data_IF_034430615543
#
_entry.id   IF_034430615543
#
_cell.length_a   1.000
_cell.length_b   1.000
_cell.length_c   1.000
_cell.angle_alpha   90.00
_cell.angle_beta   90.00
_cell.angle_gamma   90.00
#
_symmetry.space_group_name_H-M   'P 1'
#
loop_
_entity.id
_entity.type
_entity.pdbx_description
1 polymer ?
#
# COMPACT_ATOMS: atom_id res chain seq x y z
N UNK A 1 -25.16 -5.10 -46.41
CA UNK A 1 -23.48 -5.37 -45.15
C UNK A 1 -23.25 -4.05 -44.64
N UNK A 2 -23.63 -3.29 -43.10
CA UNK A 2 -23.10 -2.53 -42.51
C UNK A 2 -21.49 -2.84 -41.89
N UNK A 3 -21.02 -2.39 -42.15
CA UNK A 3 -19.77 -2.13 -41.95
C UNK A 3 -19.58 -1.67 -39.83
N UNK A 4 -19.44 -2.73 -39.01
CA UNK A 4 -19.40 -2.22 -37.42
C UNK A 4 -18.06 -1.81 -37.69
N UNK A 5 -17.73 0.06 -37.15
CA UNK A 5 -16.53 0.82 -36.72
C UNK A 5 -16.34 0.40 -35.31
N UNK A 6 -15.43 -0.32 -35.17
CA UNK A 6 -14.62 -0.74 -34.14
C UNK A 6 -13.62 0.72 -33.56
N UNK A 7 -14.54 1.19 -32.30
CA UNK A 7 -14.04 2.23 -31.44
C UNK A 7 -12.84 1.95 -31.24
N UNK A 8 -11.59 2.47 -31.98
CA UNK A 8 -10.47 2.18 -31.14
C UNK A 8 -9.93 3.01 -30.33
N UNK A 9 -10.44 2.88 -29.44
CA UNK A 9 -10.14 4.12 -28.36
C UNK A 9 -8.69 4.05 -28.37
N UNK A 10 -8.02 5.53 -28.15
CA UNK A 10 -6.17 5.90 -28.35
C UNK A 10 -5.68 5.82 -27.21
N UNK A 11 -4.61 4.63 -27.24
CA UNK A 11 -3.66 4.17 -26.00
C UNK A 11 -3.56 5.55 -25.09
N UNK A 12 -3.98 5.52 -23.62
CA UNK A 12 -4.01 6.43 -22.84
C UNK A 12 -2.17 7.12 -22.48
N UNK A 13 -1.98 8.33 -22.60
CA UNK A 13 -0.97 9.18 -22.51
C UNK A 13 -0.51 8.90 -20.67
N UNK A 14 -0.03 7.95 -20.25
CA UNK A 14 -0.01 8.00 -18.76
C UNK A 14 0.45 9.33 -17.62
N UNK A 15 -0.51 10.08 -17.65
CA UNK A 15 -0.28 11.31 -16.65
C UNK A 15 1.44 11.48 -15.91
N UNK A 16 1.63 10.05 -15.01
CA UNK A 16 2.75 10.06 -15.16
C UNK A 16 4.12 9.13 -15.62
N UNK A 17 5.33 9.39 -15.37
CA UNK A 17 6.58 8.59 -15.76
C UNK A 17 6.29 7.32 -15.37
N UNK A 18 6.36 6.24 -15.83
CA UNK A 18 6.80 4.52 -15.43
C UNK A 18 7.57 4.89 -14.25
N UNK A 19 7.14 4.57 -13.22
CA UNK A 19 8.26 4.17 -11.72
C UNK A 19 9.37 3.47 -12.24
N UNK A 20 10.67 3.80 -12.11
CA UNK A 20 11.89 3.18 -12.28
C UNK A 20 12.40 3.20 -11.10
N UNK A 21 12.80 1.85 -10.48
CA UNK A 21 13.46 1.41 -9.46
C UNK A 21 14.81 2.21 -9.60
N UNK A 22 14.96 2.20 -8.22
CA UNK A 22 16.41 3.28 -7.85
C UNK A 22 17.83 2.33 -7.72
N UNK A 23 17.38 0.81 -8.17
CA UNK A 23 18.25 -0.22 -7.50
C UNK A 23 18.37 -0.61 -8.86
N UNK A 24 19.62 0.27 -9.18
CA UNK A 24 20.22 -0.07 -10.55
C UNK A 24 22.25 0.31 -10.32
N UNK A 25 22.06 -0.05 -8.42
CA UNK A 25 23.41 0.16 -8.44
C UNK A 25 24.57 -0.85 -8.67
N UNK A 26 25.50 -0.85 -10.07
CA UNK A 26 26.13 -1.36 -10.28
C UNK A 26 27.62 -2.01 -8.58
N UNK A 27 27.79 -2.71 -8.63
CA UNK A 27 28.85 -2.58 -6.93
C UNK A 27 30.18 -1.67 -7.52
N UNK A 28 30.10 -1.20 -7.70
CA UNK A 28 31.59 -0.24 -7.42
C UNK A 28 31.84 0.11 -6.59
N UNK A 29 33.22 -0.43 -6.23
CA UNK A 29 34.11 -0.62 -4.82
C UNK A 29 34.32 0.84 -4.09
N UNK A 30 33.90 0.98 -2.72
CA UNK A 30 33.73 1.85 -1.80
C UNK A 30 35.10 2.39 -2.29
N UNK A 31 35.77 3.52 -2.58
CA UNK A 31 36.49 4.38 -2.53
C UNK A 31 37.17 4.71 -1.08
N UNK A 32 38.00 4.12 -0.27
CA UNK A 32 38.92 4.62 0.78
C UNK A 32 39.83 5.37 0.19
N UNK A 33 39.61 7.13 1.12
CA UNK A 33 40.66 7.73 0.70
C UNK A 33 42.04 7.22 1.67
N UNK A 34 43.09 7.68 1.52
CA UNK A 34 44.39 7.49 1.94
C UNK A 34 44.65 7.96 3.46
N UNK A 35 43.56 8.40 3.75
CA UNK A 35 43.28 8.93 5.57
C UNK A 35 42.24 8.05 6.38
N UNK A 36 41.66 7.19 5.77
CA UNK A 36 40.90 5.85 6.26
C UNK A 36 39.53 6.42 6.77
N UNK A 37 39.00 7.56 5.94
CA UNK A 37 37.83 8.24 6.98
C UNK A 37 36.78 8.20 5.04
N UNK A 38 35.52 7.62 5.57
CA UNK A 38 34.50 7.95 5.21
C UNK A 38 33.81 8.95 5.02
N UNK A 39 33.05 9.93 4.29
CA UNK A 39 32.66 11.23 4.76
C UNK A 39 30.76 10.54 4.75
N UNK A 40 30.16 10.52 5.23
CA UNK A 40 28.74 10.95 5.02
C UNK A 40 28.05 11.92 5.34
N UNK A 41 27.59 12.32 5.35
CA UNK A 41 26.04 13.61 5.30
C UNK A 41 24.87 12.99 6.47
N UNK A 42 24.51 13.71 6.79
CA UNK A 42 23.63 13.04 8.03
C UNK A 42 22.36 12.43 7.68
N UNK A 43 22.29 12.34 6.18
CA UNK A 43 21.10 11.78 5.50
C UNK A 43 21.62 10.96 4.52
N UNK A 44 22.72 9.76 4.64
CA UNK A 44 22.95 8.96 4.15
C UNK A 44 23.27 8.43 2.68
N UNK A 45 23.44 10.17 1.92
CA UNK A 45 23.64 10.07 0.31
C UNK A 45 25.14 10.23 0.03
N UNK A 46 25.61 9.85 -1.25
CA UNK A 46 26.72 10.24 -1.14
C UNK A 46 26.36 11.28 -2.52
N UNK A 47 26.73 12.51 -2.10
CA UNK A 47 27.08 13.89 -3.15
C UNK A 47 27.71 13.81 -4.13
N UNK A 48 27.65 13.35 -5.06
CA UNK A 48 28.32 13.79 -6.59
C UNK A 48 28.56 14.64 -7.09
N UNK A 49 29.41 15.87 -6.98
CA UNK A 49 29.20 17.03 -7.74
C UNK A 49 29.49 17.37 -8.97
N UNK A 50 28.67 16.79 -10.14
CA UNK A 50 28.61 16.83 -11.68
C UNK A 50 27.27 18.00 -12.44
N UNK A 51 28.26 18.75 -13.23
CA UNK A 51 27.63 19.84 -14.03
C UNK A 51 26.02 19.00 -14.90
N UNK A 52 26.40 17.89 -15.12
CA UNK A 52 25.29 16.83 -15.61
C UNK A 52 23.92 17.09 -14.67
N UNK A 53 24.76 16.36 -13.24
CA UNK A 53 23.30 16.41 -12.31
C UNK A 53 23.06 17.62 -11.92
N UNK A 54 23.24 19.00 -11.98
CA UNK A 54 22.26 20.26 -11.64
C UNK A 54 21.40 20.52 -13.24
N UNK A 55 21.64 19.81 -14.15
CA UNK A 55 20.81 20.05 -15.58
C UNK A 55 19.54 19.00 -14.99
N UNK A 56 19.83 17.62 -14.61
CA UNK A 56 19.14 16.68 -14.36
C UNK A 56 18.06 17.48 -12.98
N UNK A 57 18.42 18.00 -11.98
CA UNK A 57 17.82 18.48 -10.89
C UNK A 57 16.92 19.91 -11.46
N UNK A 58 17.49 20.89 -12.52
CA UNK A 58 16.52 21.70 -12.75
C UNK A 58 15.07 21.26 -13.33
N UNK A 59 15.53 20.45 -14.47
CA UNK A 59 14.47 19.11 -14.92
C UNK A 59 13.49 18.80 -14.28
N UNK A 60 13.69 18.42 -13.40
CA UNK A 60 13.42 17.45 -12.47
C UNK A 60 11.92 18.24 -11.06
N UNK A 61 12.95 19.41 -11.32
CA UNK A 61 11.80 20.68 -10.81
C UNK A 61 10.62 21.84 -11.11
N UNK A 62 11.00 21.68 -12.74
CA UNK A 62 10.37 22.18 -13.17
C UNK A 62 8.94 21.36 -13.61
N UNK A 63 9.00 20.26 -13.65
CA UNK A 63 7.49 19.10 -13.53
C UNK A 63 7.29 18.98 -12.27
N UNK A 64 6.71 19.75 -11.56
CA UNK A 64 5.70 19.42 -10.35
C UNK A 64 5.06 18.70 -10.81
N UNK A 65 5.00 17.54 -10.64
CA UNK A 65 4.09 16.42 -10.57
C UNK A 65 3.07 16.96 -10.24
N UNK A 66 1.41 16.76 -10.84
CA UNK A 66 0.62 16.74 -9.62
C UNK A 66 0.57 15.39 -9.58
N UNK A 67 0.75 14.99 -8.29
CA UNK A 67 0.38 13.70 -7.72
C UNK A 67 -1.37 13.51 -8.00
N UNK A 68 -1.49 12.01 -8.32
CA UNK A 68 -2.83 11.61 -8.03
C UNK A 68 -3.29 10.31 -6.98
N UNK A 69 -3.67 11.13 -5.90
CA UNK A 69 -3.61 10.00 -5.04
C UNK A 69 -5.21 9.04 -4.64
N UNK A 70 -5.21 8.38 -4.82
CA UNK A 70 -6.43 7.30 -4.78
C UNK A 70 -6.58 6.59 -2.87
N UNK A 71 -7.24 6.71 -2.19
CA UNK A 71 -7.75 6.31 -0.84
C UNK A 71 -8.33 5.23 -0.79
N UNK A 72 -8.26 4.17 -0.75
CA UNK A 72 -9.03 2.87 -0.62
C UNK A 72 -9.25 2.40 0.48
N UNK A 73 -10.59 2.82 1.37
CA UNK A 73 -10.29 1.91 2.71
C UNK A 73 -11.75 1.23 2.55
N UNK A 74 -11.80 -0.24 3.72
CA UNK A 74 -13.09 -0.67 4.03
C UNK A 74 -12.58 -2.05 4.55
N UNK A 75 -13.24 -2.68 5.15
CA UNK A 75 -13.65 -3.76 5.87
C UNK A 75 -12.46 -4.98 5.51
N UNK A 76 -12.17 -5.81 5.92
CA UNK A 76 -10.96 -6.81 5.57
C UNK A 76 -11.87 -7.79 4.83
N UNK A 77 -11.23 -8.45 3.59
CA UNK A 77 -12.01 -9.25 2.72
C UNK A 77 -12.94 -8.75 1.62
N UNK A 78 -12.97 -7.45 1.60
CA UNK A 78 -14.04 -6.84 1.13
C UNK A 78 -13.32 -6.48 -0.71
N UNK A 79 -11.99 -7.38 -0.99
CA UNK A 79 -11.37 -7.19 -1.96
C UNK A 79 -10.71 -5.95 -2.44
N UNK A 80 -10.33 -5.12 -1.78
CA UNK A 80 -9.30 -4.16 -1.92
C UNK A 80 -7.97 -3.95 -2.36
N UNK A 81 -6.93 -5.20 -2.00
CA UNK A 81 -5.80 -4.84 -2.50
C UNK A 81 -5.94 -5.68 -3.51
N UNK A 82 -6.72 -6.80 -3.94
CA UNK A 82 -6.92 -7.22 -5.12
C UNK A 82 -7.28 -6.08 -6.34
N UNK A 83 -8.53 -5.88 -5.79
CA UNK A 83 -8.96 -4.63 -6.92
C UNK A 83 -8.33 -3.19 -7.04
N UNK A 84 -7.52 -2.95 -6.04
CA UNK A 84 -6.76 -1.57 -6.22
C UNK A 84 -5.40 -2.23 -7.19
N UNK A 85 -4.45 -3.29 -6.56
CA UNK A 85 -3.08 -3.63 -7.57
C UNK A 85 -4.21 -3.75 -9.13
N UNK A 86 -4.90 -4.49 -9.52
CA UNK A 86 -5.34 -4.50 -10.75
C UNK A 86 -5.45 -3.34 -11.65
N UNK A 87 -6.48 -2.34 -10.62
CA UNK A 87 -6.59 -0.87 -11.38
C UNK A 87 -5.25 -0.13 -11.65
N UNK A 88 -4.13 -0.16 -10.28
CA UNK A 88 -3.26 0.51 -10.59
C UNK A 88 -2.19 0.16 -11.91
N UNK A 89 -2.13 -1.52 -12.17
CA UNK A 89 -1.75 -1.97 -13.19
C UNK A 89 -2.36 -1.21 -14.33
N UNK A 90 -4.06 -1.11 -14.75
CA UNK A 90 -4.45 -0.79 -15.60
C UNK A 90 -4.60 0.76 -16.16
N UNK A 91 -4.54 1.63 -14.99
CA UNK A 91 -3.91 3.07 -15.13
C UNK A 91 -2.90 3.66 -15.04
N UNK A 92 -1.38 2.59 -14.53
CA UNK A 92 -0.33 3.30 -14.85
C UNK A 92 0.16 4.05 -13.20
N UNK A 93 -0.65 3.31 -12.14
CA UNK A 93 -0.26 3.95 -10.78
C UNK A 93 0.33 3.51 -10.20
N UNK A 94 1.08 3.59 -8.73
CA UNK A 94 1.18 2.79 -7.82
C UNK A 94 0.99 2.23 -7.07
N UNK A 95 0.68 1.04 -6.84
CA UNK A 95 -0.05 0.35 -5.68
C UNK A 95 0.46 0.71 -4.78
N UNK A 96 -0.03 0.42 -3.95
CA UNK A 96 0.99 0.52 -2.27
C UNK A 96 -0.23 -0.59 -1.25
N UNK A 97 0.18 -1.47 -0.35
CA UNK A 97 -0.30 -2.12 0.28
C UNK A 97 -0.09 -2.00 1.74
N UNK A 98 -0.93 -1.26 2.82
CA UNK A 98 -0.10 -0.76 3.87
C UNK A 98 -0.54 -1.72 5.02
N UNK A 99 -1.48 -2.83 4.46
CA UNK A 99 -1.41 -3.71 5.11
C UNK A 99 -0.17 -4.54 5.13
N UNK A 100 0.81 -4.65 4.53
CA UNK A 100 2.31 -5.14 4.23
C UNK A 100 3.24 -4.64 5.41
N UNK A 101 3.24 -2.85 5.11
CA UNK A 101 3.91 -2.68 6.23
C UNK A 101 3.42 -2.38 7.76
N UNK A 102 2.31 -2.26 7.91
CA UNK A 102 2.04 -3.58 9.58
C UNK A 102 2.42 -4.59 9.80
N UNK A 103 2.16 -5.30 8.73
CA UNK A 103 2.33 -7.12 8.91
C UNK A 103 4.12 -7.03 9.07
N UNK A 104 5.12 -5.98 8.62
CA UNK A 104 6.25 -6.34 8.57
C UNK A 104 6.78 -5.72 10.13
N UNK A 105 6.18 -4.56 11.15
CA UNK A 105 6.19 -4.39 11.81
C UNK A 105 5.90 -5.76 13.23
N UNK A 106 4.80 -6.01 12.76
CA UNK A 106 3.88 -7.47 13.40
C UNK A 106 5.13 -8.41 12.90
N UNK A 107 5.83 -8.74 12.31
CA UNK A 107 6.71 -9.53 11.99
C UNK A 107 7.77 -9.46 13.22
N UNK A 108 8.28 -8.09 13.39
CA UNK A 108 9.23 -7.74 14.03
C UNK A 108 9.35 -8.11 15.36
N UNK A 109 8.07 -7.25 15.95
CA UNK A 109 7.78 -8.15 17.19
C UNK A 109 7.86 -9.41 17.37
N UNK A 110 6.90 -10.15 16.95
CA UNK A 110 6.65 -11.52 16.73
C UNK A 110 8.23 -12.40 17.19
N UNK A 111 9.19 -12.12 15.72
CA UNK A 111 10.74 -12.38 16.10
C UNK A 111 11.79 -11.65 17.09
N UNK A 112 11.09 -10.85 17.32
CA UNK A 112 11.86 -10.70 18.82
C UNK A 112 11.23 -10.91 20.08
N UNK A 113 9.90 -11.82 20.53
CA UNK A 113 9.34 -12.15 21.42
C UNK A 113 8.16 -11.10 22.03
N UNK A 114 8.07 -9.88 21.51
CA UNK A 114 7.33 -8.39 22.03
C UNK A 114 5.93 -8.99 22.27
N UNK A 115 5.57 -8.82 23.59
CA UNK A 115 3.91 -9.07 23.36
C UNK A 115 3.39 -7.53 22.07
N UNK A 116 2.77 -8.11 21.10
CA UNK A 116 1.79 -7.03 19.77
C UNK A 116 0.84 -6.44 20.72
N UNK A 117 0.21 -6.95 21.74
CA UNK A 117 -0.08 -6.11 22.62
C UNK A 117 -0.30 -5.16 23.62
N UNK A 118 0.93 -5.07 23.99
CA UNK A 118 1.76 -3.91 24.71
C UNK A 118 2.44 -2.81 23.92
N UNK A 119 1.61 -1.77 23.68
CA UNK A 119 1.99 -0.91 23.45
C UNK A 119 3.69 0.01 23.80
N UNK A 120 3.65 0.41 25.02
CA UNK A 120 5.29 0.23 25.35
C UNK A 120 6.66 -0.73 25.02
N UNK A 121 6.19 -1.62 25.22
CA UNK A 121 6.91 -2.47 24.12
C UNK A 121 7.37 -2.93 22.85
N UNK A 122 6.19 -2.80 21.85
CA UNK A 122 6.34 -2.63 20.65
C UNK A 122 7.07 -1.42 20.53
N UNK A 123 6.55 -0.27 21.08
CA UNK A 123 7.17 1.62 20.68
C UNK A 123 8.77 1.34 20.82
N UNK A 124 9.23 0.62 22.30
CA UNK A 124 10.34 0.37 22.63
C UNK A 124 11.25 -0.10 21.16
N UNK A 125 10.52 -1.16 20.23
CA UNK A 125 11.79 -1.86 19.21
C UNK A 125 11.93 -1.07 17.96
N UNK A 126 10.48 0.30 17.74
CA UNK A 126 10.60 0.89 16.63
C UNK A 126 12.05 1.31 16.46
N UNK A 127 12.37 1.80 16.92
CA UNK A 127 13.98 3.00 16.44
C UNK A 127 14.85 1.80 15.87
N UNK A 128 14.97 1.10 16.27
CA UNK A 128 15.95 -0.15 15.88
C UNK A 128 15.19 -0.75 14.60
N UNK A 129 14.27 -0.80 14.02
CA UNK A 129 13.33 -1.24 12.51
C UNK A 129 14.10 -0.17 11.50
N UNK A 130 14.64 -0.67 10.59
CA UNK A 130 14.48 -0.20 8.95
C UNK A 130 14.06 -1.00 8.27
N UNK A 131 12.49 -0.18 7.78
CA UNK A 131 11.79 -0.83 6.69
C UNK A 131 11.46 -0.34 5.73
N UNK A 132 11.91 -0.93 4.63
CA UNK A 132 11.98 -0.45 3.52
C UNK A 132 10.89 -1.19 2.17
N UNK A 133 10.82 -0.30 1.44
CA UNK A 133 10.02 -0.89 0.05
C UNK A 133 10.28 -1.15 -1.07
N UNK A 134 10.16 -1.95 -1.65
CA UNK A 134 10.05 -1.91 -3.32
C UNK A 134 9.73 -2.34 -4.45
N UNK A 135 9.98 -1.93 -5.51
CA UNK A 135 8.90 -2.40 -6.23
C UNK A 135 9.80 -3.39 -7.47
N UNK A 136 9.28 -4.64 -7.27
CA UNK A 136 9.99 -5.67 -8.21
C UNK A 136 9.26 -6.65 -9.33
N UNK A 137 9.46 -6.74 -10.55
CA UNK A 137 8.47 -6.68 -11.74
C UNK A 137 7.31 -7.03 -11.21
N UNK A 138 6.87 -5.46 -10.74
CA UNK A 138 5.19 -4.98 -11.00
C UNK A 138 4.91 -5.64 -9.56
N UNK A 139 5.98 -5.83 -8.30
CA UNK A 139 5.20 -6.39 -7.16
C UNK A 139 5.74 -5.64 -6.02
N UNK A 140 4.82 -5.37 -5.23
CA UNK A 140 5.35 -4.82 -3.74
C UNK A 140 6.38 -5.53 -3.03
N UNK A 141 7.71 -5.24 -3.09
CA UNK A 141 8.12 -6.12 -2.11
C UNK A 141 8.17 -5.49 0.01
N UNK A 142 8.84 -5.97 0.69
CA UNK A 142 9.14 -5.50 1.78
C UNK A 142 10.18 -6.17 2.37
N UNK A 143 11.09 -5.36 3.03
CA UNK A 143 12.17 -5.47 3.26
C UNK A 143 12.41 -5.16 5.22
N UNK A 144 13.11 -5.63 6.11
CA UNK A 144 12.71 -5.64 7.04
C UNK A 144 14.86 -5.87 7.87
N UNK A 145 15.07 -4.82 8.23
CA UNK A 145 16.59 -4.75 8.43
C UNK A 145 17.43 -5.18 7.22
N UNK A 146 17.49 -4.84 5.83
CA UNK A 146 17.51 -5.43 4.91
C UNK A 146 17.40 -6.89 4.14
N UNK A 147 16.69 -8.01 5.41
CA UNK A 147 15.98 -9.32 4.61
C UNK A 147 14.45 -8.72 4.07
N UNK A 148 14.24 -9.35 2.78
CA UNK A 148 13.50 -9.44 1.98
C UNK A 148 12.29 -10.18 2.68
N UNK A 149 11.72 -9.77 3.66
CA UNK A 149 10.40 -10.42 4.64
C UNK A 149 8.74 -10.62 3.65
N UNK A 150 8.79 -10.33 2.01
CA UNK A 150 7.30 -10.07 1.70
C UNK A 150 6.89 -11.30 1.39
N UNK A 151 7.48 -12.58 1.42
CA UNK A 151 6.52 -14.04 1.83
C UNK A 151 6.09 -14.14 2.99
N UNK A 152 7.21 -14.09 3.81
CA UNK A 152 6.69 -14.24 5.48
C UNK A 152 5.71 -13.61 6.08
N UNK A 153 5.77 -12.21 5.81
CA UNK A 153 4.49 -11.42 6.09
C UNK A 153 2.91 -11.58 5.56
N UNK A 154 3.09 -12.47 4.81
CA UNK A 154 1.93 -13.26 4.21
C UNK A 154 0.91 -14.78 4.88
N UNK A 155 2.31 -14.63 5.70
CA UNK A 155 1.79 -16.22 6.57
C UNK A 155 0.42 -16.08 7.56
N UNK A 156 -0.44 -16.98 7.66
CA UNK A 156 -1.64 -16.31 8.06
C UNK A 156 -1.38 -15.58 10.00
N UNK A 157 -0.52 -15.99 10.31
CA UNK A 157 -0.52 -15.98 11.92
C UNK A 157 -0.21 -14.51 12.33
N UNK A 158 0.84 -13.96 11.04
CA UNK A 158 1.22 -12.61 10.70
C UNK A 158 -0.19 -11.56 10.70
N UNK A 159 -1.12 -12.10 10.14
CA UNK A 159 -2.20 -10.92 9.97
C UNK A 159 -2.47 -10.78 11.24
N UNK A 160 -3.06 -11.29 12.34
CA UNK A 160 -3.16 -11.14 13.25
C UNK A 160 -2.46 -9.92 14.23
N UNK A 161 -0.71 -10.40 14.34
CA UNK A 161 -0.01 -9.23 14.60
C UNK A 161 -0.32 -7.98 14.06
N UNK A 162 -0.24 -8.02 12.63
CA UNK A 162 -0.58 -6.54 11.77
C UNK A 162 -2.23 -6.37 12.46
N UNK A 163 -2.95 -6.95 13.13
CA UNK A 163 -3.92 -6.12 14.02
C UNK A 163 -3.70 -5.38 14.98
N UNK A 164 -2.60 -6.28 15.75
CA UNK A 164 -2.33 -5.36 17.30
C UNK A 164 -1.66 -4.64 17.19
N UNK A 165 -0.67 -4.95 16.06
CA UNK A 165 0.24 -3.48 16.18
C UNK A 165 0.13 -2.38 15.59
N UNK A 166 -1.00 -2.79 14.62
CA UNK A 166 -1.85 -1.32 13.58
C UNK A 166 -3.11 -0.37 15.07
N UNK A 167 -3.20 -1.17 15.95
CA UNK A 167 -3.96 -0.06 17.19
C UNK A 167 -3.02 0.93 18.08
N UNK A 168 -2.09 0.77 17.52
CA UNK A 168 -0.92 1.67 18.46
C UNK A 168 -0.44 2.67 18.33
N UNK A 169 -1.00 3.55 18.64
CA UNK A 169 -0.28 4.90 18.35
C UNK A 169 1.32 4.95 17.71
N UNK A 170 2.16 4.49 18.79
CA UNK A 170 3.41 4.99 18.18
C UNK A 170 3.74 4.14 16.89
N UNK A 171 3.26 2.65 16.40
CA UNK A 171 3.64 2.47 15.28
C UNK A 171 3.04 3.36 14.45
N UNK A 172 1.66 3.60 14.35
CA UNK A 172 1.04 4.79 13.28
C UNK A 172 1.61 5.66 13.15
N UNK A 173 2.26 6.14 13.95
CA UNK A 173 2.87 7.55 13.98
C UNK A 173 4.74 7.64 13.04
N UNK A 174 5.47 6.05 13.45
CA UNK A 174 6.37 5.74 12.51
C UNK A 174 6.06 5.53 11.46
N UNK A 175 4.88 4.85 10.70
CA UNK A 175 4.53 4.89 9.35
C UNK A 175 4.15 5.07 8.56
N UNK A 176 3.67 6.80 9.51
CA UNK A 176 2.83 7.87 8.72
C UNK A 176 3.62 8.53 7.56
N UNK A 177 4.96 8.97 7.97
CA UNK A 177 5.56 10.08 7.23
C UNK A 177 5.97 8.80 6.18
N UNK A 178 6.40 7.42 6.33
CA UNK A 178 6.64 7.05 5.12
C UNK A 178 5.73 6.45 3.54
N UNK A 179 4.52 6.57 4.11
CA UNK A 179 3.05 6.63 3.47
C UNK A 179 2.74 8.09 3.02
N UNK A 180 3.31 8.71 3.93
CA UNK A 180 2.64 10.23 2.94
C UNK A 180 3.86 10.55 2.18
N UNK A 181 5.14 10.27 1.98
CA UNK A 181 6.05 9.99 1.34
C UNK A 181 6.39 9.59 0.19
N UNK A 182 5.35 8.48 -0.18
CA UNK A 182 5.18 7.27 -1.38
C UNK A 182 4.08 8.22 -2.12
N UNK A 183 3.38 8.94 -1.68
CA UNK A 183 2.20 9.41 -2.29
C UNK A 183 2.61 11.05 -2.24
N UNK A 184 3.51 11.67 -2.04
CA UNK A 184 3.59 12.95 -2.35
C UNK A 184 4.75 12.68 -3.80
N UNK A 185 5.83 11.53 -3.95
CA UNK A 185 6.48 11.47 -4.81
C UNK A 185 6.20 10.91 -6.16
N UNK A 186 4.88 9.79 -5.80
CA UNK A 186 4.26 9.16 -6.84
C UNK A 186 2.68 9.18 -7.07
N UNK A 187 2.50 9.00 -8.24
CA UNK A 187 0.74 8.77 -8.57
C UNK A 187 0.33 7.43 -7.49
N UNK A 188 -0.20 7.26 -6.74
CA UNK A 188 -0.85 6.09 -5.91
C UNK A 188 -1.98 5.97 -5.78
N UNK A 189 -2.61 4.57 -5.85
CA UNK A 189 -3.54 3.81 -5.13
C UNK A 189 -3.42 3.39 -3.96
N UNK A 190 -3.41 3.53 -2.94
CA UNK A 190 -3.12 3.19 -1.26
C UNK A 190 -4.32 2.31 -0.95
N UNK A 191 -4.73 1.14 -0.28
CA UNK A 191 -5.10 0.45 0.51
C UNK A 191 -5.41 0.20 1.90
N UNK A 192 -6.38 0.54 2.37
CA UNK A 192 -6.10 0.41 4.22
C UNK A 192 -7.48 0.38 4.85
N UNK A 193 -7.50 1.23 6.33
CA UNK A 193 -8.70 1.02 7.11
C UNK A 193 -8.89 2.52 7.20
N UNK A 194 -7.68 3.74 7.04
CA UNK A 194 -7.22 5.10 7.33
C UNK A 194 -6.96 5.94 6.74
N UNK A 195 -7.12 5.42 5.37
CA UNK A 195 -6.39 5.99 3.84
C UNK A 195 -6.43 7.56 4.16
N UNK A 196 -8.05 7.35 3.39
CA UNK A 196 -8.67 9.07 3.17
C UNK A 196 -9.24 9.65 4.54
N UNK A 197 -9.20 9.28 5.93
CA UNK A 197 -9.04 9.67 6.81
C UNK A 197 -8.00 10.56 7.81
N UNK A 198 -7.17 9.31 7.68
CA UNK A 198 -5.55 10.32 8.47
C UNK A 198 -4.59 10.36 7.74
N UNK A 199 -4.32 8.76 6.88
CA UNK A 199 -3.36 8.62 6.02
C UNK A 199 -2.81 9.52 4.67
N UNK A 200 -4.22 9.62 3.95
CA UNK A 200 -4.25 11.09 2.84
C UNK A 200 -5.26 11.69 3.14
N UNK A 201 -5.68 12.33 3.99
CA UNK A 201 -7.13 13.30 4.24
C UNK A 201 -7.06 14.58 2.88
N UNK A 202 -6.57 14.69 2.19
CA UNK A 202 -6.21 15.45 0.98
C UNK A 202 -6.12 14.58 -0.36
N UNK A 203 -6.50 13.42 -0.46
CA UNK A 203 -6.20 12.65 -1.31
C UNK A 203 -7.42 12.90 -2.65
N UNK A 204 -7.02 12.93 -3.72
CA UNK A 204 -7.85 13.38 -4.20
C UNK A 204 -9.15 12.11 -5.15
N UNK A 205 -8.90 11.38 -4.85
CA UNK A 205 -10.44 10.30 -4.56
C UNK A 205 -10.50 9.15 -3.68
N UNK A 206 -11.26 9.34 -2.89
CA UNK A 206 -11.78 8.70 -1.73
C UNK A 206 -12.30 7.21 -2.13
N UNK A 207 -12.46 6.16 -1.48
CA UNK A 207 -13.39 5.11 -1.81
C UNK A 207 -13.44 4.47 -0.51
N UNK A 208 -14.40 4.12 0.09
CA UNK A 208 -14.81 3.07 0.76
C UNK A 208 -15.30 1.88 0.18
N UNK A 209 -14.72 0.68 -0.28
CA UNK A 209 -15.27 -0.07 -0.41
C UNK A 209 -15.42 -1.28 0.35
N UNK A 210 -16.80 -1.59 0.28
CA UNK A 210 -17.79 -3.02 1.17
C UNK A 210 -17.85 -3.80 0.69
N UNK A 211 -18.27 -5.06 1.41
CA UNK A 211 -18.97 -6.34 0.91
C UNK A 211 -19.93 -6.79 2.50
N UNK A 212 -21.03 -7.52 2.47
CA UNK A 212 -21.52 -8.25 3.39
C UNK A 212 -20.82 -8.99 4.43
N UNK A 213 -20.78 -8.83 5.22
CA UNK A 213 -19.75 -9.84 6.16
C UNK A 213 -19.96 -11.81 5.21
N UNK A 214 -21.03 -12.05 5.08
CA UNK A 214 -21.27 -13.38 4.17
C UNK A 214 -20.59 -13.43 3.15
N UNK A 215 -20.56 -12.14 2.22
CA UNK A 215 -19.82 -12.58 1.30
C UNK A 215 -18.58 -12.63 0.86
N UNK A 216 -18.08 -11.92 1.80
CA UNK A 216 -16.77 -11.80 2.27
C UNK A 216 -16.28 -13.52 2.56
N UNK A 217 -16.79 -13.69 3.29
CA UNK A 217 -16.64 -14.92 4.48
C UNK A 217 -16.74 -16.47 3.03
N UNK A 218 -17.53 -16.37 2.18
CA UNK A 218 -18.02 -17.18 0.77
C UNK A 218 -16.95 -16.82 -0.07
N UNK A 219 -15.65 -15.47 -0.06
CA UNK A 219 -14.52 -15.11 -0.97
C UNK A 219 -13.64 -15.91 -0.40
N UNK A 220 -13.35 -15.42 1.25
CA UNK A 220 -12.25 -16.03 1.96
C UNK A 220 -12.26 -17.92 2.16
N UNK A 221 -13.76 -18.52 1.97
CA UNK A 221 -13.59 -19.53 2.06
C UNK A 221 -12.67 -20.63 0.24
N UNK A 222 -13.50 -19.99 -0.51
CA UNK A 222 -12.97 -20.05 -1.93
C UNK A 222 -11.33 -19.88 -2.06
N UNK A 223 -10.71 -19.02 -1.61
CA UNK A 223 -9.43 -18.69 -0.97
C UNK A 223 -8.81 -19.78 -0.07
N UNK A 224 -9.44 -20.26 0.54
CA UNK A 224 -9.02 -20.96 1.54
C UNK A 224 -8.95 -23.12 1.04
N UNK A 225 -9.74 -22.59 0.14
CA UNK A 225 -10.03 -24.17 -0.15
C UNK A 225 -9.22 -24.18 -1.42
N UNK A 226 -9.01 -22.99 -2.30
CA UNK A 226 -7.32 -23.18 -2.83
C UNK A 226 -6.36 -23.37 -2.48
N UNK A 227 -6.21 -23.07 -1.35
CA UNK A 227 -4.93 -23.35 -0.43
C UNK A 227 -4.89 -24.86 -0.27
N UNK A 228 -5.71 -25.65 0.52
CA UNK A 228 -5.85 -26.94 0.81
C UNK A 228 -6.37 -26.66 2.30
N UNK A 229 -6.44 -25.61 2.65
CA UNK A 229 -6.81 -25.23 4.51
C UNK A 229 -8.53 -25.41 4.50
N UNK A 230 -8.74 -26.50 5.22
CA UNK A 230 -10.46 -26.66 5.56
C UNK A 230 -10.73 -25.82 6.77
N UNK A 231 -11.17 -25.16 6.69
CA UNK A 231 -12.03 -24.28 8.08
C UNK A 231 -13.91 -24.05 7.94
N UNK A 232 -14.04 -24.55 8.90
CA UNK A 232 -15.22 -24.42 8.98
C UNK A 232 -15.95 -22.71 8.92
N UNK A 233 -17.01 -22.73 7.87
CA UNK A 233 -17.67 -21.30 7.34
C UNK A 233 -17.67 -20.57 8.67
N UNK A 234 -18.90 -20.74 9.62
CA UNK A 234 -19.62 -20.08 10.69
C UNK A 234 -17.93 -19.77 11.48
N UNK A 235 -16.66 -20.10 11.74
CA UNK A 235 -15.69 -19.58 12.04
C UNK A 235 -15.08 -18.66 11.44
N UNK A 236 -14.74 -18.71 9.79
CA UNK A 236 -14.26 -17.38 9.11
C UNK A 236 -15.47 -16.42 8.48
N UNK A 237 -16.83 -16.89 9.42
CA UNK A 237 -17.60 -15.79 8.94
C UNK A 237 -17.42 -14.67 10.50
N UNK A 238 -17.32 -15.96 11.16
CA UNK A 238 -16.82 -15.17 12.98
C UNK A 238 -15.82 -14.01 13.19
N UNK A 239 -14.89 -14.31 12.56
CA UNK A 239 -13.27 -14.31 12.37
C UNK A 239 -13.10 -12.73 11.57
N UNK A 240 -14.02 -12.86 10.12
CA UNK A 240 -14.25 -11.88 9.58
C UNK A 240 -15.07 -10.50 10.57
N UNK A 241 -16.36 -10.79 11.24
CA UNK A 241 -17.08 -10.35 12.08
C UNK A 241 -16.12 -9.28 13.32
N UNK A 242 -15.71 -10.19 13.61
CA UNK A 242 -14.73 -10.07 15.19
C UNK A 242 -13.43 -8.60 14.71
N UNK A 243 -13.11 -8.98 13.37
CA UNK A 243 -11.97 -7.96 12.79
C UNK A 243 -12.56 -6.89 12.49
N UNK A 244 -14.01 -6.38 12.07
CA UNK A 244 -14.39 -5.71 11.39
C UNK A 244 -14.60 -4.63 12.41
N UNK A 245 -15.01 -5.31 13.73
CA UNK A 245 -15.82 -4.48 15.31
C UNK A 245 -14.19 -4.28 15.74
N UNK A 246 -13.22 -4.85 15.94
CA UNK A 246 -11.60 -4.40 16.03
C UNK A 246 -11.67 -3.49 15.59
N UNK A 247 -11.48 -3.46 13.89
CA UNK A 247 -10.82 -2.08 13.16
C UNK A 247 -11.83 -0.94 13.14
N UNK A 248 -13.18 -1.09 13.36
CA UNK A 248 -14.33 -0.19 12.97
C UNK A 248 -13.90 0.66 15.16
N UNK A 249 -13.91 -0.14 16.17
CA UNK A 249 -14.06 0.06 17.50
C UNK A 249 -12.63 0.91 18.19
N UNK A 250 -11.47 0.85 17.86
CA UNK A 250 -10.28 1.01 17.75
C UNK A 250 -10.19 2.75 18.15
N UNK A 251 -9.33 2.80 19.00
CA UNK A 251 -9.51 4.19 19.48
C UNK A 251 -8.65 5.29 18.69
N UNK A 252 -7.63 4.42 18.35
CA UNK A 252 -6.91 5.48 17.26
C UNK A 252 -6.95 4.92 15.85
N UNK A 253 -7.12 5.90 14.94
CA UNK A 253 -7.51 5.93 13.86
C UNK A 253 -8.41 4.90 13.51
N UNK A 254 -9.76 4.65 13.79
CA UNK A 254 -10.95 3.62 13.16
C UNK A 254 -11.33 3.66 11.61
N UNK A 255 -11.58 2.42 11.12
CA UNK A 255 -12.25 2.14 10.25
C UNK A 255 -13.03 2.97 10.02
N UNK A 256 -13.55 3.96 9.10
CA UNK A 256 -14.57 4.76 8.75
C UNK A 256 -15.12 5.38 7.39
N UNK A 257 -15.86 5.40 6.65
CA UNK A 257 -15.59 6.33 5.64
C UNK A 257 -15.79 7.81 5.84
N UNK A 258 -14.62 8.27 4.93
CA UNK A 258 -14.66 9.69 4.84
C UNK A 258 -15.80 10.33 4.37
N UNK A 259 -16.00 11.29 4.55
CA UNK A 259 -17.18 12.19 4.38
C UNK A 259 -17.51 12.17 3.14
N UNK A 260 -16.19 12.39 2.22
CA UNK A 260 -16.18 12.41 0.62
C UNK A 260 -15.99 11.14 0.52
N UNK A 261 -15.96 10.36 1.12
CA UNK A 261 -15.58 8.94 0.25
C UNK A 261 -16.40 8.35 -1.15
N UNK A 262 -16.73 8.37 -2.04
CA UNK A 262 -17.71 7.33 -3.00
C UNK A 262 -17.35 5.88 -1.90
N UNK A 263 -19.19 5.64 -1.76
CA UNK A 263 -19.18 3.73 -1.82
C UNK A 263 -19.18 3.59 -2.83
N UNK A 264 -18.70 2.26 -2.49
CA UNK A 264 -18.57 1.12 -3.87
C UNK A 264 -18.85 -0.03 -2.77
N UNK A 265 -20.10 -0.75 -2.88
CA UNK A 265 -20.61 -1.93 -2.24
C UNK A 265 -20.45 -2.85 -3.46
N UNK A 266 -19.56 -4.29 -2.97
CA UNK A 266 -19.35 -5.17 -4.16
C UNK A 266 -20.25 -6.64 -3.45
N UNK A 267 -21.27 -6.31 -2.71
CA UNK A 267 -21.47 -7.63 -2.01
C UNK A 267 -22.43 -8.63 -3.00
N UNK A 268 -23.03 -8.11 -4.40
CA UNK A 268 -24.11 -8.49 -5.23
C UNK A 268 -23.33 -8.76 -6.66
N UNK A 269 -21.94 -8.09 -6.87
CA UNK A 269 -21.23 -7.86 -8.23
C UNK A 269 -19.98 -8.66 -7.91
N UNK A 270 -19.63 -9.43 -8.86
CA UNK A 270 -17.91 -10.16 -9.51
C UNK A 270 -17.10 -9.26 -9.34
N UNK A 271 -16.15 -10.23 -9.52
CA UNK A 271 -14.47 -9.39 -9.40
C UNK A 271 -14.41 -8.52 -10.88
N UNK A 272 -14.85 -8.63 -11.50
CA UNK A 272 -14.33 -8.53 -12.90
C UNK A 272 -15.19 -7.38 -13.36
N UNK A 273 -16.67 -7.12 -12.35
CA UNK A 273 -18.04 -6.47 -12.82
C UNK A 273 -17.45 -5.47 -11.11
N UNK A 274 -16.82 -5.57 -10.67
CA UNK A 274 -16.24 -4.52 -9.59
C UNK A 274 -15.25 -3.70 -9.81
N UNK A 275 -13.95 -4.69 -10.99
CA UNK A 275 -12.94 -4.22 -11.38
C UNK A 275 -13.13 -2.71 -12.36
N UNK A 276 -14.14 -3.16 -13.22
CA UNK A 276 -14.63 -2.45 -14.15
C UNK A 276 -15.30 -1.11 -13.24
N UNK A 277 -16.43 -1.31 -12.63
CA UNK A 277 -16.70 -0.21 -11.96
C UNK A 277 -15.81 0.44 -10.89
N UNK A 278 -14.74 0.21 -10.09
CA UNK A 278 -13.58 0.46 -9.85
C UNK A 278 -12.88 1.56 -10.73
N UNK A 279 -12.21 0.87 -11.40
CA UNK A 279 -11.22 1.24 -13.05
C UNK A 279 -11.74 2.40 -13.17
N UNK A 280 -13.39 2.48 -13.26
CA UNK A 280 -14.54 3.29 -14.47
C UNK A 280 -14.14 4.46 -12.95
N UNK A 281 -14.58 4.29 -11.48
CA UNK A 281 -14.36 5.90 -10.89
C UNK A 281 -13.33 6.54 -10.85
N UNK A 282 -11.93 5.70 -10.97
CA UNK A 282 -10.98 6.20 -10.90
C UNK A 282 -10.25 7.24 -12.15
N UNK A 283 -11.01 6.51 -13.45
CA UNK A 283 -10.43 6.89 -14.81
C UNK A 283 -11.32 8.42 -14.85
N UNK A 284 -12.58 8.41 -14.21
CA UNK A 284 -13.33 9.64 -14.86
C UNK A 284 -13.01 10.33 -13.69
N UNK A 285 -12.36 10.49 -12.66
CA UNK A 285 -11.64 11.30 -11.49
C UNK A 285 -10.40 11.66 -12.23
N UNK A 286 -9.60 11.17 -12.63
CA UNK A 286 -8.17 11.26 -13.26
C UNK A 286 -8.62 12.79 -14.43
N UNK A 287 -9.37 11.77 -15.30
CA UNK A 287 -9.64 12.62 -16.64
C UNK A 287 -10.19 14.31 -15.83
N UNK A 288 -10.68 14.49 -14.78
CA UNK A 288 -11.46 15.48 -14.32
C UNK A 288 -10.11 16.48 -13.56
N UNK A 289 -9.75 15.78 -13.50
CA UNK A 289 -7.90 16.65 -12.66
C UNK A 289 -6.77 16.96 -13.41
N UNK A 290 -6.99 16.18 -15.06
CA UNK A 290 -5.98 16.62 -16.22
C UNK A 290 -5.72 17.71 -16.64
#
# INVERSE_FOLDING_TARGET
MKRKTENVVPPYSPMCAPWTSPIGGSKERAGIDRSGKSHYNTEGYFVGNSAAERGLRSAREEKKMKSFDVAIDGPSGAGKSSLARRCAAELGLLYVDTGAIYRTVGLAALRRGVDRKDETAVAAILPELEIQMAYEDGEQRMYLNGEDVSREIRMPEISMCASDVSAHAAVRSFLLEMQRKLARENCVIMDGRDIGTVVLPEAKLKIYLTASPEARADRRMKELVAKGVEQPYEEVLRDIIQRDEQDMNREVAPLRQAEDAVLVDTTEIDFDESFRLLCGIIRERMEAEA
#
